data_IF_921694544916
#
_entry.id   IF_921694544916
#
_cell.length_a   1.000
_cell.length_b   1.000
_cell.length_c   1.000
_cell.angle_alpha   90.00
_cell.angle_beta   90.00
_cell.angle_gamma   90.00
#
_symmetry.space_group_name_H-M   'P 1'
#
loop_
_entity.id
_entity.type
_entity.pdbx_description
1 polymer ?
#
# COMPACT_ATOMS: atom_id res chain seq x y z
N UNK A 1 -21.83 10.63 -12.09
CA UNK A 1 -21.28 9.94 -12.17
C UNK A 1 -20.29 11.81 -11.41
N UNK A 2 -20.80 12.18 -9.95
CA UNK A 2 -20.54 12.95 -9.38
C UNK A 2 -18.75 12.86 -8.23
N UNK A 3 -18.23 12.22 -8.63
CA UNK A 3 -17.04 12.27 -7.61
C UNK A 3 -15.86 13.81 -7.17
N UNK A 4 -16.50 14.51 -8.11
CA UNK A 4 -15.43 15.68 -8.38
C UNK A 4 -16.46 17.03 -7.00
N UNK A 5 -17.16 16.89 -6.62
CA UNK A 5 -17.47 17.87 -5.78
C UNK A 5 -16.92 17.71 -4.16
N UNK A 6 -16.10 16.73 -3.60
CA UNK A 6 -15.48 16.41 -2.61
C UNK A 6 -14.37 15.93 -2.78
N UNK A 7 -13.51 16.10 -3.16
CA UNK A 7 -12.05 15.22 -3.64
C UNK A 7 -11.40 14.96 -2.42
N UNK A 8 -10.56 14.13 -1.72
CA UNK A 8 -9.98 14.20 -0.56
C UNK A 8 -8.57 14.79 -1.21
N UNK A 9 -7.89 15.28 -0.40
CA UNK A 9 -6.21 15.84 -0.56
C UNK A 9 -5.36 14.93 -0.53
N UNK A 10 -4.35 14.11 -0.78
CA UNK A 10 -3.39 13.55 -0.27
C UNK A 10 -2.11 14.30 0.13
N UNK A 11 -2.27 14.73 1.41
CA UNK A 11 -0.75 15.04 2.16
C UNK A 11 0.23 14.67 3.00
N UNK A 12 -0.26 13.29 2.85
CA UNK A 12 1.40 12.66 3.46
C UNK A 12 0.81 10.94 2.84
N UNK A 13 2.38 10.61 2.74
CA UNK A 13 2.70 9.11 2.36
C UNK A 13 3.64 8.73 3.24
N UNK A 14 3.75 7.54 3.42
CA UNK A 14 5.15 7.07 4.28
C UNK A 14 4.73 5.49 4.32
N UNK A 15 6.36 4.95 4.06
CA UNK A 15 5.99 3.92 5.02
C UNK A 15 6.44 3.87 6.73
N UNK A 16 5.42 3.36 7.01
CA UNK A 16 5.46 2.71 8.93
C UNK A 16 6.84 1.48 9.22
N UNK A 17 6.49 0.34 8.56
CA UNK A 17 7.17 -0.59 8.67
C UNK A 17 7.62 -1.63 7.54
N UNK A 18 9.46 -2.01 7.49
CA UNK A 18 9.18 -2.43 6.25
C UNK A 18 10.72 -3.74 6.79
N UNK A 19 10.60 -4.96 6.52
CA UNK A 19 11.43 -5.87 7.02
C UNK A 19 11.55 -6.83 5.65
N UNK A 20 12.32 -7.20 5.06
CA UNK A 20 12.83 -7.92 4.35
C UNK A 20 13.96 -9.04 5.06
N UNK A 21 14.16 -10.03 4.37
CA UNK A 21 15.05 -11.55 4.94
C UNK A 21 14.88 -11.88 3.68
N UNK A 22 16.56 -12.13 3.30
CA UNK A 22 17.04 -12.91 2.11
C UNK A 22 17.72 -14.21 2.64
N UNK A 23 17.22 -15.21 2.72
CA UNK A 23 18.40 -16.08 3.13
C UNK A 23 18.83 -17.41 2.50
N UNK A 24 18.38 -16.91 0.82
CA UNK A 24 18.74 -17.43 -0.33
C UNK A 24 20.35 -17.33 -0.86
N UNK A 25 20.95 -18.44 -1.18
CA UNK A 25 22.25 -18.17 -2.10
C UNK A 25 22.30 -17.20 -3.34
N UNK A 26 23.24 -16.47 -3.49
CA UNK A 26 23.22 -16.28 -4.87
C UNK A 26 24.05 -16.76 -5.58
N UNK A 27 23.49 -17.98 -6.25
CA UNK A 27 23.96 -18.90 -7.41
C UNK A 27 23.40 -18.17 -8.78
N UNK A 28 22.46 -17.15 -8.90
CA UNK A 28 22.46 -16.71 -10.55
C UNK A 28 21.87 -17.43 -11.51
N UNK A 29 21.27 -18.88 -11.11
CA UNK A 29 21.11 -19.63 -12.05
C UNK A 29 19.65 -20.35 -11.80
N UNK A 30 19.39 -20.12 -10.21
CA UNK A 30 17.88 -20.23 -9.64
C UNK A 30 17.06 -19.80 -9.72
N UNK A 31 15.76 -20.00 -10.91
CA UNK A 31 14.67 -19.66 -10.77
C UNK A 31 13.59 -19.36 -9.49
N UNK A 32 13.15 -18.05 -9.46
CA UNK A 32 12.69 -18.07 -7.61
C UNK A 32 10.93 -17.44 -8.69
N UNK A 33 10.16 -17.95 -7.79
CA UNK A 33 9.28 -17.69 -7.56
C UNK A 33 8.52 -16.52 -6.66
N UNK A 34 7.71 -15.53 -7.15
CA UNK A 34 7.55 -14.36 -6.11
C UNK A 34 5.76 -14.16 -5.88
N UNK A 35 5.45 -14.84 -5.30
CA UNK A 35 4.10 -14.67 -4.71
C UNK A 35 3.91 -13.41 -3.90
N UNK A 36 2.94 -12.71 -4.06
CA UNK A 36 2.08 -11.44 -3.60
C UNK A 36 1.07 -11.26 -2.71
N UNK A 37 0.64 -10.99 -1.16
CA UNK A 37 -0.22 -10.98 -0.80
C UNK A 37 -0.28 -9.46 -0.74
N UNK A 38 -1.79 -8.88 -0.41
CA UNK A 38 -1.78 -7.15 -0.10
C UNK A 38 -3.12 -6.86 0.68
N UNK A 39 -3.01 -6.36 1.24
CA UNK A 39 -3.97 -5.81 2.01
C UNK A 39 -4.06 -4.48 2.45
N UNK A 40 -5.51 -3.93 2.27
CA UNK A 40 -5.39 -2.56 1.67
C UNK A 40 -6.96 -2.05 3.14
N UNK A 41 -6.57 -1.24 3.80
CA UNK A 41 -7.64 -1.09 4.91
C UNK A 41 -7.57 0.40 4.96
N UNK A 42 -9.78 1.04 4.50
CA UNK A 42 -9.48 1.75 4.48
C UNK A 42 -10.12 2.50 6.27
N UNK A 43 -10.00 4.25 6.75
CA UNK A 43 -9.97 4.49 7.82
C UNK A 43 -10.21 6.18 8.09
N UNK A 44 -10.93 6.28 9.25
CA UNK A 44 -11.04 7.49 9.29
C UNK A 44 -10.56 8.28 10.63
N UNK A 45 -9.69 8.95 10.30
CA UNK A 45 -8.76 10.19 11.40
C UNK A 45 -9.73 11.37 11.62
N UNK A 46 -10.10 11.43 13.17
CA UNK A 46 -10.82 12.63 13.90
C UNK A 46 -9.54 13.56 13.90
N UNK A 47 -9.17 14.54 14.04
CA UNK A 47 -7.98 15.66 14.22
C UNK A 47 -8.08 15.42 15.67
N UNK A 48 -6.94 15.78 16.27
CA UNK A 48 -6.62 16.59 17.86
C UNK A 48 -7.06 17.73 17.71
N UNK A 49 -6.39 18.18 16.45
CA UNK A 49 -6.25 20.11 17.26
C UNK A 49 -7.55 20.25 16.49
N UNK A 50 -7.87 21.28 17.39
CA UNK A 50 -9.50 22.34 16.69
C UNK A 50 -9.15 23.03 15.80
N UNK A 51 -10.23 22.81 14.42
CA UNK A 51 -10.41 23.45 13.57
C UNK A 51 -9.46 22.62 12.30
N UNK A 52 -8.75 21.37 12.45
CA UNK A 52 -8.32 20.91 12.09
C UNK A 52 -8.99 20.04 10.87
N UNK A 53 -9.18 19.95 9.50
CA UNK A 53 -9.68 18.76 8.51
C UNK A 53 -9.84 17.47 9.15
N UNK A 54 -11.23 16.72 8.73
CA UNK A 54 -11.27 15.40 8.86
C UNK A 54 -10.31 14.18 7.73
N UNK A 55 -9.84 13.37 8.27
CA UNK A 55 -8.77 12.81 7.02
C UNK A 55 -9.27 11.25 6.95
N UNK A 56 -9.10 11.22 5.81
CA UNK A 56 -9.21 9.30 5.09
C UNK A 56 -7.59 9.20 5.62
N UNK A 57 -7.42 7.75 5.67
CA UNK A 57 -6.10 7.30 5.77
C UNK A 57 -6.45 6.14 4.84
N UNK A 58 -5.50 5.75 4.71
CA UNK A 58 -5.27 4.41 3.73
C UNK A 58 -4.38 4.09 3.80
N UNK A 59 -3.94 2.34 4.24
CA UNK A 59 -3.31 1.60 5.28
C UNK A 59 -2.97 0.25 4.20
N UNK A 60 -1.82 0.24 3.73
CA UNK A 60 -1.48 -0.57 2.50
C UNK A 60 -0.84 -1.80 3.33
N UNK A 61 -0.97 -2.79 3.74
CA UNK A 61 0.20 -4.21 4.29
C UNK A 61 0.41 -4.78 2.64
N UNK A 62 2.03 -5.32 2.01
CA UNK A 62 2.21 -5.89 1.03
C UNK A 62 3.25 -6.84 1.92
N UNK A 63 2.89 -7.73 1.50
CA UNK A 63 3.90 -9.33 1.88
C UNK A 63 4.39 -10.32 0.74
N UNK A 64 5.18 -10.24 0.44
CA UNK A 64 5.98 -10.86 -0.95
C UNK A 64 7.03 -12.31 -0.51
N UNK A 65 6.37 -13.33 -0.71
CA UNK A 65 7.15 -14.57 -0.34
C UNK A 65 7.98 -15.37 -1.47
N UNK A 66 9.15 -15.67 -1.80
CA UNK A 66 9.75 -15.70 -3.01
C UNK A 66 10.40 -17.57 -2.33
N UNK A 67 10.16 -18.32 -3.75
CA UNK A 67 10.53 -19.66 -2.91
C UNK A 67 11.48 -20.02 -4.18
N UNK A 68 12.52 -20.91 -3.85
CA UNK A 68 13.90 -21.29 -4.48
C UNK A 68 12.94 -22.40 -5.40
N UNK A 69 12.83 -22.80 -6.80
CA UNK A 69 11.97 -23.78 -7.34
C UNK A 69 12.70 -25.20 -7.50
N UNK A 70 14.63 -24.73 -7.00
CA UNK A 70 14.93 -25.96 -7.21
C UNK A 70 15.40 -26.87 -5.86
N UNK A 71 15.21 -25.58 -4.41
CA UNK A 71 16.03 -25.93 -3.43
C UNK A 71 14.63 -25.34 -2.38
N UNK A 72 13.83 -25.89 -2.11
CA UNK A 72 13.03 -25.30 -0.98
C UNK A 72 13.11 -25.07 0.41
N UNK A 73 14.75 -25.08 0.58
CA UNK A 73 15.17 -24.40 2.03
C UNK A 73 15.02 -23.17 1.87
N UNK A 74 15.58 -22.76 0.41
CA UNK A 74 15.67 -20.94 0.71
C UNK A 74 14.39 -20.63 0.33
N UNK A 75 14.24 -19.15 0.90
CA UNK A 75 12.89 -18.70 1.37
C UNK A 75 13.55 -17.23 1.68
N UNK A 76 13.18 -16.07 0.74
CA UNK A 76 13.14 -14.71 1.15
C UNK A 76 11.89 -14.42 1.43
N UNK A 77 11.29 -14.03 2.38
CA UNK A 77 9.93 -12.69 2.51
C UNK A 77 10.09 -11.59 3.15
N UNK A 78 9.65 -10.98 2.52
CA UNK A 78 9.00 -9.49 2.75
C UNK A 78 8.25 -8.33 3.25
N UNK A 79 7.98 -7.76 4.11
CA UNK A 79 6.54 -7.13 4.37
C UNK A 79 6.90 -5.60 4.70
N UNK A 80 5.74 -5.12 4.10
CA UNK A 80 5.59 -3.52 4.22
C UNK A 80 4.26 -2.63 4.50
N UNK A 81 4.80 -2.09 5.29
CA UNK A 81 3.21 -1.41 5.76
C UNK A 81 3.41 0.31 5.57
N UNK A 82 2.14 0.61 4.64
CA UNK A 82 2.35 2.30 4.34
C UNK A 82 1.26 2.82 5.01
N UNK A 83 1.21 3.95 5.07
CA UNK A 83 0.45 4.78 5.40
C UNK A 83 0.12 6.18 3.88
N UNK A 84 -1.08 6.35 3.90
CA UNK A 84 -1.40 7.61 2.81
C UNK A 84 -2.44 8.14 4.03
N UNK A 85 -2.44 9.51 4.00
CA UNK A 85 -3.69 10.40 4.71
C UNK A 85 -3.82 11.69 3.51
N UNK A 86 -5.18 11.47 3.56
CA UNK A 86 -5.96 12.47 2.75
C UNK A 86 -6.57 13.74 3.95
N UNK A 87 -6.55 15.03 3.46
CA UNK A 87 -7.49 15.71 3.67
C UNK A 87 -8.91 16.10 3.60
N UNK A 88 -9.79 15.54 4.19
CA UNK A 88 -11.14 15.92 3.67
C UNK A 88 -11.34 17.28 3.50
N UNK A 89 -12.18 17.94 2.35
CA UNK A 89 -13.01 19.37 2.68
C UNK A 89 -13.41 19.50 3.82
N UNK A 90 -13.25 20.69 3.82
CA UNK A 90 -14.31 21.41 5.58
C UNK A 90 -15.44 21.37 5.96
N UNK A 91 -15.98 21.10 4.72
CA UNK A 91 -17.65 20.79 4.69
C UNK A 91 -18.30 19.91 4.44
N UNK A 92 -17.47 18.97 4.85
CA UNK A 92 -17.83 17.05 5.02
C UNK A 92 -18.16 16.79 6.21
N UNK A 93 -18.97 16.17 6.72
CA UNK A 93 -18.91 16.27 8.13
C UNK A 93 -18.66 14.03 8.20
N UNK A 94 -18.21 13.62 9.42
CA UNK A 94 -18.24 12.46 9.51
C UNK A 94 -18.60 11.21 9.67
N UNK A 95 -20.25 11.74 9.42
CA UNK A 95 -21.27 10.68 8.97
C UNK A 95 -21.62 11.15 7.23
N UNK A 96 -21.46 11.70 6.62
CA UNK A 96 -20.91 11.83 4.94
C UNK A 96 -19.73 10.68 4.78
N UNK A 97 -18.87 11.35 5.59
CA UNK A 97 -17.61 10.56 4.94
C UNK A 97 -17.48 8.39 5.42
N UNK A 98 -18.32 8.55 6.72
CA UNK A 98 -18.53 7.21 6.61
C UNK A 98 -19.07 6.13 5.72
N UNK A 99 -20.13 7.13 5.08
CA UNK A 99 -21.23 6.39 4.44
C UNK A 99 -20.49 6.33 2.87
N UNK A 100 -19.70 7.60 2.60
CA UNK A 100 -18.41 7.46 1.27
C UNK A 100 -17.62 6.01 1.28
N UNK A 101 -16.90 5.55 2.67
CA UNK A 101 -15.93 4.29 3.03
C UNK A 101 -16.56 3.03 2.57
N UNK A 102 -18.01 2.95 2.95
CA UNK A 102 -18.95 2.14 2.12
C UNK A 102 -19.08 1.65 0.40
N UNK A 103 -18.28 3.33 -0.09
CA UNK A 103 -18.79 3.27 -1.37
C UNK A 103 -17.27 2.98 -2.31
N UNK A 104 -17.79 1.85 -3.25
CA UNK A 104 -16.30 0.79 -3.85
C UNK A 104 -16.03 1.85 -4.74
N UNK A 105 -16.69 3.03 -5.51
CA UNK A 105 -15.99 4.29 -6.56
C UNK A 105 -14.76 5.06 -5.63
N UNK A 106 -15.51 5.68 -3.82
CA UNK A 106 -14.66 6.41 -3.25
C UNK A 106 -13.62 5.65 -3.13
N UNK A 107 -13.72 4.29 -2.11
CA UNK A 107 -12.57 3.64 -2.02
C UNK A 107 -11.22 3.58 -3.09
N UNK A 108 -11.96 3.14 -3.94
CA UNK A 108 -10.74 3.16 -5.38
C UNK A 108 -10.02 4.31 -5.61
N UNK A 109 -10.60 5.92 -5.36
CA UNK A 109 -10.68 7.01 -5.85
C UNK A 109 -9.00 7.27 -4.65
N UNK A 110 -9.20 6.77 -3.29
CA UNK A 110 -8.56 6.82 -2.57
C UNK A 110 -7.38 6.16 -2.66
N UNK A 111 -7.49 4.47 -2.51
CA UNK A 111 -6.67 3.40 -3.06
C UNK A 111 -5.74 4.17 -3.96
N UNK A 112 -6.40 4.32 -5.39
CA UNK A 112 -5.43 4.20 -6.25
C UNK A 112 -4.39 5.65 -6.52
N UNK A 113 -4.36 6.68 -5.71
CA UNK A 113 -3.65 7.21 -5.32
C UNK A 113 -2.28 7.07 -4.36
N UNK A 114 -3.10 6.03 -3.53
CA UNK A 114 -1.74 5.57 -2.56
C UNK A 114 -1.14 4.46 -3.11
N UNK A 115 -2.08 3.43 -3.28
CA UNK A 115 -0.97 2.08 -3.92
C UNK A 115 0.00 2.34 -4.87
N UNK A 116 0.35 2.97 -6.07
CA UNK A 116 0.96 2.88 -6.88
C UNK A 116 2.34 3.59 -6.11
N UNK A 117 2.68 5.02 -5.24
CA UNK A 117 3.18 5.16 -4.04
C UNK A 117 3.93 3.79 -3.58
N UNK A 118 3.15 2.84 -2.91
CA UNK A 118 3.48 2.15 -1.95
C UNK A 118 3.90 0.38 -2.84
N UNK A 119 3.53 0.30 -4.06
CA UNK A 119 4.61 -0.64 -4.74
C UNK A 119 5.72 -0.04 -5.54
N UNK A 120 5.59 0.94 -5.83
CA UNK A 120 6.83 1.83 -6.36
C UNK A 120 8.01 1.28 -5.53
N UNK A 121 7.64 1.93 -3.81
CA UNK A 121 8.74 1.78 -2.97
C UNK A 121 9.15 0.14 -2.55
N UNK A 122 8.04 -0.58 -2.69
CA UNK A 122 8.25 -1.80 -2.24
C UNK A 122 8.95 -2.82 -3.56
N UNK A 123 8.82 -2.83 -4.95
CA UNK A 123 9.29 -3.03 -6.01
C UNK A 123 11.32 -2.93 -6.17
N UNK A 124 11.36 -1.42 -5.54
CA UNK A 124 12.55 -1.08 -5.59
C UNK A 124 13.42 -1.59 -4.52
N UNK A 125 12.90 -2.04 -3.16
CA UNK A 125 13.59 -2.86 -2.05
C UNK A 125 12.94 -4.15 -2.22
N UNK A 126 12.43 -4.61 -3.23
CA UNK A 126 12.76 -6.14 -3.42
C UNK A 126 13.77 -6.10 -4.41
N UNK A 127 13.88 -5.03 -5.49
CA UNK A 127 15.14 -4.98 -6.64
C UNK A 127 16.80 -5.07 -5.65
N UNK A 128 16.95 -3.81 -4.74
CA UNK A 128 17.82 -4.09 -3.86
C UNK A 128 18.35 -5.24 -3.10
N UNK A 129 17.16 -6.34 -2.52
CA UNK A 129 17.45 -7.65 -2.34
C UNK A 129 18.28 -8.26 -3.33
N UNK A 130 18.27 -8.46 -4.39
CA UNK A 130 18.36 -9.50 -6.09
C UNK A 130 17.35 -10.13 -6.40
N UNK A 131 16.04 -9.25 -6.10
CA UNK A 131 14.45 -10.43 -6.41
C UNK A 131 13.96 -9.42 -7.38
N UNK A 132 13.86 -10.40 -8.90
CA UNK A 132 12.91 -9.40 -10.08
C UNK A 132 11.62 -9.31 -9.49
N UNK A 133 11.65 -7.64 -9.53
CA UNK A 133 10.07 -7.58 -9.31
C UNK A 133 9.17 -6.87 -10.61
N UNK A 134 9.42 -7.45 -11.76
CA UNK A 134 9.06 -7.29 -13.11
C UNK A 134 7.41 -8.29 -13.21
N UNK A 135 7.36 -8.82 -12.31
CA UNK A 135 6.22 -9.71 -12.01
C UNK A 135 5.22 -9.03 -11.44
N UNK A 136 5.48 -8.32 -10.54
CA UNK A 136 4.14 -7.57 -9.71
C UNK A 136 3.82 -6.51 -10.40
N UNK A 137 2.48 -6.53 -9.51
CA UNK A 137 1.28 -5.18 -10.44
C UNK A 137 1.76 -3.93 -10.19
N UNK A 138 1.58 -3.13 -11.03
CA UNK A 138 1.90 -1.74 -11.01
C UNK A 138 0.62 -0.55 -10.70
N UNK A 139 -0.45 -1.31 -10.40
CA UNK A 139 -1.51 -1.02 -9.70
C UNK A 139 -2.59 -1.85 -9.35
N UNK A 140 -3.72 -1.45 -8.84
CA UNK A 140 -4.56 -2.16 -8.30
C UNK A 140 -5.78 -2.72 -9.94
#
# INVERSE_FOLDING_TARGET
>A
MEVTEHRPKLVSFRALAFHGENKGQANGTDEWTLELAQEINLGLAVPMVPGAPLQAVVKIDLCAKSTNTSASSDSAEFSATYEAKFDCPSDVTEEALSLWFEDEPYQYMLVSQAFPLAMTHFRRELQSMGFDARSLPLGL
#
